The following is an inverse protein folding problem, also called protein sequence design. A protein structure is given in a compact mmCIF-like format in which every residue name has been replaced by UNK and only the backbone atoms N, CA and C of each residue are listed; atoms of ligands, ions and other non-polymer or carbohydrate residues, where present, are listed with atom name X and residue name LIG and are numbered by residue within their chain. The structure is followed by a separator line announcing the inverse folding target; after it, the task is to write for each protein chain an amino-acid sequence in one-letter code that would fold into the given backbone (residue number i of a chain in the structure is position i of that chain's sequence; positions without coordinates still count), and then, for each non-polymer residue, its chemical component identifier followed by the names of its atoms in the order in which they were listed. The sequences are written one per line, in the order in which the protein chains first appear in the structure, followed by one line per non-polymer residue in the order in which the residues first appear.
data_IF_456849556910
#
_entry.id   IF_456849556910
#
_cell.length_a   1.000
_cell.length_b   1.000
_cell.length_c   1.000
_cell.angle_alpha   90.00
_cell.angle_beta   90.00
_cell.angle_gamma   90.00
#
_symmetry.space_group_name_H-M   'P 1'
#
loop_
_entity.id
_entity.type
_entity.pdbx_description
1 polymer ?
#
# COMPACT_ATOMS: atom_id res chain seq x y z
N UNK A 1 -39.94 -29.60 -5.09
CA UNK A 1 -40.59 -28.34 -4.64
C UNK A 1 -39.68 -27.72 -4.23
N UNK A 2 -39.54 -26.45 -4.29
CA UNK A 2 -38.43 -25.50 -3.89
C UNK A 2 -37.38 -25.63 -2.68
N UNK A 3 -36.42 -26.05 -2.47
CA UNK A 3 -35.59 -25.12 -1.25
C UNK A 3 -33.91 -25.48 -1.68
N UNK A 4 -33.59 -24.88 -2.97
CA UNK A 4 -31.99 -24.99 -3.08
C UNK A 4 -31.47 -23.36 -3.68
N UNK A 5 -31.97 -22.53 -2.91
CA UNK A 5 -31.27 -21.10 -3.21
C UNK A 5 -30.96 -20.53 -1.72
N UNK A 6 -29.92 -20.87 -1.03
CA UNK A 6 -29.35 -19.80 -0.19
C UNK A 6 -27.29 -20.02 -0.39
N UNK A 7 -27.23 -20.11 -1.76
CA UNK A 7 -25.90 -19.45 -1.90
C UNK A 7 -25.95 -18.08 -2.55
N UNK A 8 -26.05 -17.18 -1.05
CA UNK A 8 -26.12 -15.57 -0.64
C UNK A 8 -24.92 -15.50 -1.47
N UNK A 9 -24.78 -14.65 -2.85
CA UNK A 9 -23.84 -13.73 -3.47
C UNK A 9 -23.16 -12.81 -2.66
N UNK A 10 -21.99 -13.54 -1.98
CA UNK A 10 -20.59 -13.20 -1.89
C UNK A 10 -20.06 -12.35 -3.25
N UNK A 11 -20.55 -10.71 -2.56
CA UNK A 11 -20.25 -9.56 -3.46
C UNK A 11 -18.46 -10.55 -3.27
N UNK A 12 -18.16 -9.68 -4.98
CA UNK A 12 -16.94 -10.61 -5.32
C UNK A 12 -16.21 -9.25 -4.26
N UNK A 13 -14.96 -9.71 -3.60
CA UNK A 13 -14.19 -9.03 -2.76
C UNK A 13 -13.46 -8.14 -3.78
N UNK A 14 -13.23 -6.95 -3.33
CA UNK A 14 -12.52 -5.42 -3.72
C UNK A 14 -11.08 -5.95 -4.61
N UNK A 15 -10.65 -6.18 -6.02
CA UNK A 15 -9.85 -6.52 -6.31
C UNK A 15 -8.66 -5.61 -6.95
N UNK A 16 -7.47 -5.33 -6.58
CA UNK A 16 -7.04 -4.16 -7.17
C UNK A 16 -5.45 -4.90 -7.73
N UNK A 17 -5.38 -4.75 -9.11
CA UNK A 17 -3.93 -5.22 -9.69
C UNK A 17 -3.31 -4.18 -9.81
N UNK A 18 -1.68 -4.12 -9.88
CA UNK A 18 -0.98 -2.89 -9.61
C UNK A 18 0.55 -3.61 -10.87
N UNK A 19 0.64 -2.87 -11.90
CA UNK A 19 2.38 -3.23 -12.39
C UNK A 19 3.01 -2.96 -11.54
N UNK A 20 4.21 -3.64 -11.81
CA UNK A 20 5.28 -3.99 -10.79
C UNK A 20 6.15 -3.04 -10.35
N UNK A 21 6.46 -2.51 -11.28
CA UNK A 21 7.26 -1.15 -11.56
C UNK A 21 6.56 0.23 -11.03
N UNK A 22 4.88 0.33 -11.47
CA UNK A 22 4.00 1.66 -10.47
C UNK A 22 4.12 1.07 -8.83
N UNK A 23 3.92 -0.31 -8.52
CA UNK A 23 3.94 -0.44 -7.34
C UNK A 23 5.16 -0.11 -6.73
N UNK A 24 6.00 -0.68 -6.86
CA UNK A 24 7.16 0.15 -6.24
C UNK A 24 7.62 1.81 -6.11
N UNK A 25 6.94 1.93 -7.36
CA UNK A 25 7.26 3.51 -7.59
C UNK A 25 6.51 4.29 -6.40
N UNK A 26 5.01 4.07 -6.43
CA UNK A 26 4.32 4.23 -5.17
C UNK A 26 5.03 3.51 -3.68
N UNK A 27 5.34 2.82 -3.54
CA UNK A 27 6.01 2.36 -2.41
C UNK A 27 7.57 3.38 -2.01
N UNK A 28 7.99 3.60 -3.19
CA UNK A 28 9.16 4.47 -2.83
C UNK A 28 8.71 5.92 -2.58
N UNK A 29 7.61 6.33 -2.55
CA UNK A 29 7.16 7.21 -2.38
C UNK A 29 6.22 7.59 -0.84
N UNK A 30 6.32 6.42 -0.09
CA UNK A 30 5.89 5.97 1.36
C UNK A 30 4.30 6.18 1.08
N UNK A 31 3.43 5.97 -0.11
CA UNK A 31 2.00 5.65 -0.36
C UNK A 31 1.84 5.15 1.17
N UNK A 32 0.71 5.21 1.57
CA UNK A 32 0.45 4.60 2.86
C UNK A 32 -0.33 2.95 2.48
N UNK A 33 -1.39 3.22 1.44
CA UNK A 33 -2.26 2.22 0.75
C UNK A 33 -1.22 0.95 0.57
N UNK A 34 -0.07 1.34 -0.28
CA UNK A 34 0.86 0.62 -0.72
C UNK A 34 1.67 -0.04 -0.04
N UNK A 35 2.42 0.81 1.01
CA UNK A 35 2.95 0.53 2.09
C UNK A 35 2.43 -0.95 2.95
N UNK A 36 1.08 -0.64 3.06
CA UNK A 36 0.06 -1.65 4.02
C UNK A 36 0.00 -2.86 3.15
N UNK A 37 -0.24 -2.50 1.98
CA UNK A 37 -0.37 -3.87 0.86
C UNK A 37 0.62 -4.61 1.49
N UNK A 38 2.05 -3.70 0.81
CA UNK A 38 3.33 -4.40 1.38
C UNK A 38 3.54 -5.39 2.00
N UNK A 39 3.10 -4.70 3.16
CA UNK A 39 3.49 -5.72 4.83
C UNK A 39 2.31 -6.39 5.47
N UNK A 40 1.09 -6.30 4.42
CA UNK A 40 -0.16 -7.01 5.19
C UNK A 40 0.59 -8.83 5.22
N UNK A 41 0.29 -8.82 6.49
CA UNK A 41 0.52 -10.77 6.56
C UNK A 41 -0.53 -11.89 5.81
N UNK A 42 -1.53 -11.31 4.80
CA UNK A 42 -2.10 -11.98 4.52
C UNK A 42 -1.66 -11.96 2.86
N UNK A 43 -1.00 -13.10 2.67
CA UNK A 43 -0.61 -13.84 1.27
C UNK A 43 -1.03 -14.98 0.88
N UNK A 44 -1.86 -14.94 -0.22
CA UNK A 44 -2.87 -16.10 -0.51
C UNK A 44 -2.49 -17.21 -1.64
N UNK A 45 -1.02 -15.97 -2.55
CA UNK A 45 0.04 -16.66 -3.44
C UNK A 45 1.16 -15.86 -3.29
N UNK A 46 2.31 -16.44 -3.29
CA UNK A 46 3.46 -16.16 -3.85
C UNK A 46 4.40 -16.45 -4.88
N UNK A 47 4.82 -16.21 -5.50
CA UNK A 47 6.06 -16.94 -6.67
C UNK A 47 7.36 -16.13 -6.09
N UNK A 48 8.23 -16.67 -7.28
CA UNK A 48 9.76 -15.98 -6.46
C UNK A 48 9.82 -14.64 -6.81
N UNK A 49 9.33 -14.10 -8.01
CA UNK A 49 9.26 -12.96 -8.03
C UNK A 49 8.91 -12.03 -6.84
N UNK A 50 7.58 -12.61 -6.04
CA UNK A 50 6.74 -12.14 -5.05
C UNK A 50 7.76 -12.18 -4.12
N UNK A 51 8.12 -13.19 -3.36
CA UNK A 51 9.08 -13.70 -2.58
C UNK A 51 10.29 -12.78 -2.34
N UNK A 52 11.05 -12.61 -3.75
CA UNK A 52 11.60 -11.43 -4.00
C UNK A 52 11.61 -9.90 -3.61
N UNK A 53 10.29 -9.82 -3.66
CA UNK A 53 9.72 -8.39 -3.50
C UNK A 53 9.48 -7.94 -2.10
N UNK A 54 8.90 -9.30 -1.49
CA UNK A 54 8.49 -9.44 0.05
C UNK A 54 9.88 -9.42 0.72
N UNK A 55 11.07 -9.77 0.69
CA UNK A 55 12.30 -9.47 1.16
C UNK A 55 13.15 -8.32 1.19
N UNK A 56 12.78 -7.41 -0.07
CA UNK A 56 12.77 -6.00 -0.07
C UNK A 56 11.57 -5.11 0.57
N UNK A 57 10.97 -5.55 1.28
CA UNK A 57 10.22 -4.74 2.45
C UNK A 57 10.66 -3.54 2.73
N UNK A 58 11.67 -3.50 3.50
CA UNK A 58 12.41 -2.84 4.70
C UNK A 58 13.51 -1.44 3.89
N UNK A 59 13.25 -2.01 2.19
CA UNK A 59 14.37 -1.44 1.26
C UNK A 59 13.42 0.46 1.06
N UNK A 60 12.03 0.29 1.24
CA UNK A 60 10.53 1.29 1.04
C UNK A 60 10.80 1.91 2.20
N UNK A 61 11.12 1.62 3.22
CA UNK A 61 11.24 2.13 4.33
C UNK A 61 11.76 3.22 4.59
N UNK A 62 11.55 4.97 5.03
CA UNK A 62 11.97 5.56 5.48
C UNK A 62 11.68 6.66 6.00
N UNK A 63 12.27 7.91 6.40
CA UNK A 63 11.93 9.12 7.18
C UNK A 63 10.53 10.22 6.24
N UNK A 64 10.90 9.49 5.13
CA UNK A 64 9.64 10.25 4.40
C UNK A 64 8.62 9.96 4.57
N UNK A 65 8.52 8.55 5.22
CA UNK A 65 7.19 8.50 5.61
C UNK A 65 6.04 9.06 6.27
N UNK A 66 6.71 9.79 7.08
CA UNK A 66 6.71 11.21 8.63
C UNK A 66 5.80 12.25 7.45
N UNK A 67 6.68 12.75 6.46
CA UNK A 67 5.99 13.70 5.29
C UNK A 67 4.40 13.51 4.61
N UNK A 68 4.91 12.32 4.03
CA UNK A 68 3.24 11.62 3.33
C UNK A 68 2.51 11.41 4.57
N UNK A 69 2.47 10.57 5.72
CA UNK A 69 1.70 10.69 6.53
C UNK A 69 0.80 11.82 6.86
N UNK A 70 1.34 11.79 8.04
CA UNK A 70 1.14 13.26 8.40
C UNK A 70 0.49 14.83 7.54
N UNK A 71 1.26 14.61 5.87
CA UNK A 71 0.33 15.38 4.99
C UNK A 71 -1.21 14.81 4.39
N UNK A 72 -1.14 13.80 4.32
CA UNK A 72 -2.44 13.28 4.01
C UNK A 72 -3.22 13.39 5.17
N UNK A 73 -3.12 12.92 5.89
CA UNK A 73 -3.72 12.92 7.79
C UNK A 73 -4.51 14.42 8.29
N UNK A 74 -3.58 15.28 7.99
CA UNK A 74 -3.77 16.83 8.03
C UNK A 74 -5.28 17.21 6.97
N UNK A 75 -4.84 16.56 5.67
CA UNK A 75 -5.90 16.67 3.95
C UNK A 75 -6.91 16.20 4.60
N UNK A 76 -6.83 14.59 5.43
CA UNK A 76 -8.06 14.53 5.88
C UNK A 76 -8.91 14.76 7.08
N UNK A 77 -7.86 15.31 8.05
CA UNK A 77 -8.85 15.79 9.37
C UNK A 77 -9.45 16.92 8.71
N UNK A 78 -8.99 17.79 8.15
CA UNK A 78 -9.68 19.15 7.34
C UNK A 78 -11.25 18.80 6.92
N UNK A 79 -11.62 17.83 6.15
CA UNK A 79 -12.49 17.01 5.76
C UNK A 79 -13.44 16.84 6.87
N UNK A 80 -12.88 16.21 7.94
CA UNK A 80 -14.07 15.77 8.92
C UNK A 80 -14.40 17.15 9.37
N UNK A 81 -13.53 17.73 9.94
CA UNK A 81 -13.85 19.29 10.51
C UNK A 81 -14.91 20.14 9.80
N UNK A 82 -15.22 19.70 8.73
CA UNK A 82 -15.52 20.69 7.36
C UNK A 82 -16.93 19.53 7.87
N UNK A 83 -17.04 18.20 7.97
CA UNK A 83 -18.53 17.42 7.55
C UNK A 83 -18.97 17.39 9.23
N UNK A 84 -18.50 17.68 10.02
CA UNK A 84 -18.92 17.78 11.75
C UNK A 84 -19.14 19.45 11.36
N UNK A 85 -19.15 20.49 11.04
CA UNK A 85 -19.29 21.75 11.00
C UNK A 85 -21.00 21.65 10.31
N UNK A 86 -20.84 20.99 9.19
CA UNK A 86 -21.87 20.69 8.47
C UNK A 86 -23.03 19.80 8.59
N UNK A 87 -22.68 18.63 9.71
CA UNK A 87 -23.50 17.58 9.74
C UNK A 87 -23.77 17.61 11.11
N UNK A 88 -22.85 17.86 11.94
CA UNK A 88 -22.76 17.94 13.51
C UNK A 88 -22.05 16.62 13.84
N UNK A 89 -21.93 15.97 12.93
CA UNK A 89 -21.37 14.63 12.97
C UNK A 89 -20.27 13.62 12.00
N UNK A 90 -18.67 13.77 12.49
CA UNK A 90 -17.96 13.37 11.49
C UNK A 90 -18.76 11.68 10.84
N UNK A 91 -17.64 11.68 9.98
CA UNK A 91 -17.82 10.02 9.29
C UNK A 91 -16.94 9.24 9.97
N UNK A 92 -17.58 8.55 11.17
CA UNK A 92 -17.00 7.91 12.40
C UNK A 92 -15.73 6.88 11.28
N UNK A 93 -15.96 5.49 10.59
CA UNK A 93 -15.46 4.89 10.01
C UNK A 93 -14.26 5.62 9.09
N UNK A 94 -14.20 6.87 9.18
CA UNK A 94 -13.23 7.89 8.20
C UNK A 94 -11.82 8.49 9.42
N UNK A 95 -12.87 8.62 10.64
CA UNK A 95 -12.31 9.31 11.56
C UNK A 95 -11.33 8.29 12.15
N UNK A 96 -11.76 6.88 12.16
CA UNK A 96 -10.99 5.37 12.76
C UNK A 96 -10.00 5.22 11.89
N UNK A 97 -9.84 5.27 10.92
CA UNK A 97 -9.01 4.99 9.74
C UNK A 97 -7.85 6.05 9.83
N UNK A 98 -8.23 7.30 9.74
CA UNK A 98 -7.05 8.02 10.19
C UNK A 98 -6.55 7.97 11.40
N UNK A 99 -7.34 7.74 12.68
CA UNK A 99 -6.34 7.49 13.91
C UNK A 99 -5.65 5.97 14.00
N UNK A 100 -5.70 5.05 13.08
CA UNK A 100 -5.09 4.14 12.85
C UNK A 100 -4.13 4.35 11.87
N UNK A 101 -4.47 4.75 10.70
CA UNK A 101 -2.93 5.64 9.75
C UNK A 101 -1.91 6.33 10.55
N UNK A 102 -2.18 7.34 11.78
CA UNK A 102 -1.70 8.11 12.44
C UNK A 102 -0.46 7.41 13.07
N UNK A 103 -1.64 6.35 14.02
CA UNK A 103 -0.52 5.67 15.09
C UNK A 103 0.06 4.32 14.48
N UNK A 104 0.07 3.95 12.88
CA UNK A 104 1.21 3.26 12.54
C UNK A 104 2.52 3.82 12.14
N UNK A 105 2.00 5.64 11.48
CA UNK A 105 3.03 6.45 11.38
C UNK A 105 3.88 6.68 12.82
N UNK A 106 3.51 6.98 13.60
CA UNK A 106 4.06 6.77 14.69
C UNK A 106 5.14 5.76 15.22
N UNK A 107 4.16 4.15 15.00
CA UNK A 107 4.99 3.19 15.38
C UNK A 107 6.65 2.51 14.45
N UNK A 108 5.96 3.09 13.31
CA UNK A 108 6.98 3.28 11.89
C UNK A 108 8.05 3.80 12.32
N UNK A 109 7.70 4.95 12.90
CA UNK A 109 9.23 6.10 13.12
C UNK A 109 9.48 5.78 14.53
N UNK A 110 9.13 5.00 15.24
CA UNK A 110 9.65 4.78 16.45
C UNK A 110 10.80 3.79 16.69
N UNK A 111 9.87 2.23 15.92
CA UNK A 111 9.97 1.27 15.73
C UNK A 111 11.16 0.73 14.69
N UNK A 112 11.40 1.10 13.31
CA UNK A 112 11.70 1.16 11.96
C UNK A 112 10.59 -0.17 11.45
N UNK A 113 9.90 -0.24 11.80
CA UNK A 113 9.24 -1.57 11.23
C UNK A 113 7.71 -1.14 11.26
N UNK A 114 6.93 -1.38 9.83
CA UNK A 114 5.50 -1.03 9.35
C UNK A 114 4.69 -3.04 10.13
N UNK A 115 3.81 -1.98 11.43
CA UNK A 115 2.95 -3.27 11.45
C UNK A 115 1.77 -2.67 11.30
N UNK A 116 1.04 -4.04 10.30
CA UNK A 116 -0.56 -3.41 10.47
C UNK A 116 -1.53 -3.80 11.09
N UNK A 117 -0.98 -4.80 12.05
CA UNK A 117 -1.98 -4.95 13.76
C UNK A 117 -1.86 -4.13 14.60
N UNK A 118 -2.88 -3.74 14.62
CA UNK A 118 -3.15 -2.24 15.97
C UNK A 118 -3.32 -2.76 17.40
N UNK A 119 -3.11 -3.77 17.69
CA UNK A 119 -3.24 -4.49 19.69
C UNK A 119 -4.00 -3.84 20.38
N UNK A 120 -3.34 -3.35 21.36
CA UNK A 120 -4.39 -2.85 22.32
C UNK A 120 -5.13 -1.74 21.49
N UNK A 121 -5.07 -0.95 20.74
CA UNK A 121 -5.66 0.26 20.43
C UNK A 121 -6.92 -0.45 19.94
N UNK A 122 -6.97 -1.70 19.29
CA UNK A 122 -8.33 -1.97 18.69
C UNK A 122 -9.67 -1.85 18.88
N UNK A 123 -10.00 -2.00 20.27
CA UNK A 123 -10.91 -1.80 20.88
C UNK A 123 -11.41 -0.44 20.86
N UNK A 124 -10.78 0.96 21.12
CA UNK A 124 -10.44 1.95 21.26
C UNK A 124 -11.00 2.41 19.78
N UNK A 125 -10.16 2.02 18.81
CA UNK A 125 -10.46 2.31 17.31
C UNK A 125 -12.07 1.76 17.19
N UNK A 126 -12.46 0.58 17.50
CA UNK A 126 -13.88 0.30 17.33
C UNK A 126 -15.08 1.34 17.83
N UNK A 127 -14.84 1.75 19.11
CA UNK A 127 -15.40 2.43 19.83
C UNK A 127 -15.45 3.78 19.20
N UNK A 128 -14.34 4.47 18.48
CA UNK A 128 -14.29 5.69 17.31
C UNK A 128 -15.41 5.07 16.16
N UNK A 129 -15.23 4.03 15.58
CA UNK A 129 -16.03 3.22 14.64
C UNK A 129 -17.24 3.95 14.64
N UNK A 130 -17.71 3.01 15.72
CA UNK A 130 -19.32 3.66 16.19
C UNK A 130 -20.11 4.63 17.01
N UNK A 131 -18.98 5.79 17.19
CA UNK A 131 -19.43 7.07 17.46
C UNK A 131 -19.77 7.13 19.30
N UNK A 132 -18.86 6.32 19.59
CA UNK A 132 -19.55 5.95 21.22
C UNK A 132 -18.06 7.18 22.01
N UNK A 133 -17.09 7.56 21.33
CA UNK A 133 -16.82 8.60 22.15
C UNK A 133 -16.54 9.79 20.76
N UNK A 134 -16.59 11.29 21.86
CA UNK A 134 -16.90 12.27 21.51
C UNK A 134 -15.70 12.74 20.49
N UNK A 135 -15.95 13.78 19.75
CA UNK A 135 -15.29 13.96 17.96
C UNK A 135 -13.74 15.04 19.11
N UNK A 136 -13.89 15.67 20.09
CA UNK A 136 -12.77 16.42 20.34
C UNK A 136 -12.10 15.55 21.18
N UNK A 137 -12.59 14.32 21.59
CA UNK A 137 -11.33 13.05 22.40
C UNK A 137 -10.81 12.77 21.10
N UNK A 138 -11.38 12.42 19.87
CA UNK A 138 -11.00 12.01 18.42
C UNK A 138 -10.00 12.81 17.97
N UNK A 139 -9.96 14.59 18.20
CA UNK A 139 -8.89 15.20 17.31
C UNK A 139 -8.13 15.51 18.24
N UNK A 140 -8.17 15.14 19.90
CA UNK A 140 -6.96 15.30 21.31
C UNK A 140 -6.35 14.44 20.61
N UNK A 141 -6.96 12.75 20.08
CA UNK A 141 -6.10 12.01 19.84
C UNK A 141 -5.17 12.37 18.99
N UNK A 142 -5.33 12.38 17.56
CA UNK A 142 -5.24 13.05 16.67
C UNK A 142 -3.95 14.00 16.03
N UNK A 143 -4.14 14.54 17.43
CA UNK A 143 -3.26 15.44 17.64
C UNK A 143 -1.71 15.17 18.21
N UNK A 144 -2.41 14.62 19.51
CA UNK A 144 -0.59 13.96 20.40
C UNK A 144 -0.43 12.49 19.29
N UNK A 145 -1.29 11.97 18.33
CA UNK A 145 -0.22 11.02 17.74
C UNK A 145 0.63 11.65 16.49
N UNK A 146 0.26 12.76 16.26
CA UNK A 146 0.97 13.54 15.29
C UNK A 146 2.25 14.21 15.81
N UNK A 147 1.86 14.65 16.91
CA UNK A 147 2.76 15.47 17.82
C UNK A 147 4.06 14.37 18.27
N UNK A 148 4.16 12.93 18.60
CA UNK A 148 4.22 11.83 19.23
C UNK A 148 5.40 11.13 17.49
N UNK A 149 4.59 11.26 16.40
CA UNK A 149 5.58 11.01 15.08
C UNK A 149 6.27 12.15 14.81
N UNK A 150 5.90 13.45 14.83
CA UNK A 150 7.08 14.66 14.40
C UNK A 150 8.06 14.43 15.70
N UNK A 151 8.14 14.37 16.81
CA UNK A 151 8.93 13.88 18.07
C UNK A 151 9.98 12.52 17.35
N UNK A 152 9.49 11.99 17.05
CA UNK A 152 10.35 9.99 16.85
C UNK A 152 10.60 10.50 15.56
N UNK A 153 10.64 11.36 14.53
CA UNK A 153 11.13 12.07 13.57
C UNK A 153 12.58 11.56 13.73
N UNK A 154 13.20 12.65 14.09
CA UNK A 154 14.60 13.03 14.97
C UNK A 154 15.53 11.56 15.40
N UNK A 155 15.01 10.90 16.28
CA UNK A 155 15.81 9.86 16.57
C UNK A 155 15.46 8.32 16.36
N UNK A 156 14.51 8.50 14.53
CA UNK A 156 14.20 7.31 14.09
C UNK A 156 15.36 6.56 13.27
N UNK A 157 15.10 5.26 14.09
CA UNK A 157 16.10 3.95 13.09
C UNK A 157 16.14 4.15 11.59
N UNK A 158 14.87 4.89 11.19
CA UNK A 158 14.44 4.74 9.77
C UNK A 158 15.92 5.22 8.88
N UNK A 159 15.99 4.98 7.54
CA UNK A 159 17.01 6.26 6.59
C UNK A 159 16.32 7.08 6.37
N UNK A 160 17.02 8.40 6.12
CA UNK A 160 16.55 9.36 5.41
C UNK A 160 15.56 9.01 4.15
N UNK A 161 16.37 8.21 3.13
CA UNK A 161 15.54 8.11 1.95
C UNK A 161 15.20 6.43 1.84
N UNK A 162 14.83 6.08 1.10
CA UNK A 162 14.26 4.68 0.97
C UNK A 162 15.56 4.11 -0.17
N UNK A 163 15.64 2.97 -0.11
CA UNK A 163 16.91 2.34 -0.80
C UNK A 163 16.57 1.91 -2.35
N UNK A 164 16.50 3.21 -3.12
CA UNK A 164 15.90 3.09 -4.48
C UNK A 164 17.03 2.17 -5.60
N UNK A 165 18.18 2.03 -5.03
CA UNK A 165 19.26 0.78 -5.96
C UNK A 165 18.84 -0.29 -5.58
N UNK A 166 18.41 -0.50 -4.59
CA UNK A 166 17.99 -1.54 -4.34
C UNK A 166 16.48 -2.68 -5.29
N UNK A 167 15.67 -1.37 -4.85
CA UNK A 167 14.50 -1.83 -6.09
C UNK A 167 14.96 -1.29 -7.24
N UNK A 168 15.43 -0.84 -7.78
CA UNK A 168 15.80 -0.69 -9.41
C UNK A 168 16.20 -1.87 -9.21
N UNK A 169 17.72 -2.30 -8.86
CA UNK A 169 18.59 -3.86 -9.43
C UNK A 169 16.96 -4.58 -9.48
N UNK A 170 16.73 -4.69 -8.20
CA UNK A 170 15.31 -6.29 -8.23
C UNK A 170 14.44 -5.99 -9.84
N UNK A 171 13.98 -4.53 -9.89
CA UNK A 171 12.92 -4.47 -11.51
C UNK A 171 13.78 -4.71 -12.80
N UNK A 172 15.63 -4.55 -12.63
CA UNK A 172 16.47 -4.72 -13.78
C UNK A 172 15.91 -6.38 -14.03
N UNK A 173 16.33 -7.16 -12.86
CA UNK A 173 16.40 -8.48 -12.81
C UNK A 173 15.15 -9.20 -12.97
N UNK A 174 14.07 -8.85 -13.09
CA UNK A 174 12.62 -9.17 -13.11
C UNK A 174 12.68 -9.12 -14.46
N UNK A 175 12.55 -8.08 -14.85
CA UNK A 175 11.92 -7.16 -16.38
C UNK A 175 13.44 -8.28 -17.52
N UNK A 176 14.15 -8.60 -17.53
CA UNK A 176 15.20 -9.00 -17.36
C UNK A 176 14.72 -10.48 -18.11
N UNK A 177 14.20 -11.54 -17.07
CA UNK A 177 13.58 -12.72 -16.07
C UNK A 177 12.49 -12.89 -17.18
N UNK A 178 11.76 -11.75 -17.26
CA UNK A 178 10.36 -11.86 -18.47
C UNK A 178 11.04 -11.65 -19.62
N UNK A 179 11.74 -10.96 -20.36
CA UNK A 179 12.29 -10.78 -21.34
C UNK A 179 12.18 -12.60 -22.06
N UNK A 180 13.35 -12.85 -21.09
CA UNK A 180 14.06 -14.26 -21.60
C UNK A 180 12.80 -15.24 -21.66
N UNK A 181 11.78 -15.37 -20.42
CA UNK A 181 10.84 -16.09 -21.01
C UNK A 181 9.86 -16.16 -21.78
N UNK A 182 9.77 -14.73 -22.64
CA UNK A 182 8.91 -14.53 -23.63
C UNK A 182 9.71 -14.80 -24.71
N UNK A 183 10.76 -15.03 -24.76
CA UNK A 183 11.91 -15.44 -25.90
C UNK A 183 12.33 -16.68 -25.93
N UNK A 184 10.93 -17.38 -24.59
CA UNK A 184 11.47 -19.04 -25.10
C UNK A 184 10.26 -19.28 -26.18
N UNK A 185 10.22 -20.47 -27.80
CA UNK A 185 9.17 -20.58 -28.17
C UNK A 185 8.73 -21.48 -27.14
N UNK A 186 7.21 -21.45 -26.54
CA UNK A 186 6.51 -22.40 -26.65
C UNK A 186 6.30 -23.73 -27.55
N UNK A 187 6.01 -24.59 -26.93
CA UNK A 187 5.35 -26.06 -28.18
C UNK A 187 4.36 -25.62 -29.23
N UNK A 188 4.02 -24.03 -29.30
CA UNK A 188 2.63 -23.89 -30.40
C UNK A 188 2.98 -22.94 -31.02
N UNK A 189 4.66 -22.58 -30.97
CA UNK A 189 5.08 -21.42 -31.77
C UNK A 189 4.95 -21.75 -33.14
N UNK A 190 4.14 -21.68 -34.29
CA UNK A 190 4.60 -21.72 -35.46
C UNK A 190 5.69 -20.56 -35.96
N UNK A 191 6.25 -20.71 -36.00
CA UNK A 191 7.13 -19.69 -36.58
C UNK A 191 6.29 -19.55 -37.95
N UNK A 192 5.97 -18.17 -38.60
CA UNK A 192 5.65 -17.48 -39.73
C UNK A 192 6.88 -17.11 -40.11
N UNK A 193 7.78 -18.09 -40.94
CA UNK A 193 8.90 -17.54 -41.63
C UNK A 193 8.09 -16.31 -42.41
N UNK A 194 8.12 -15.21 -42.53
CA UNK A 194 8.26 -14.10 -43.20
C UNK A 194 9.66 -14.64 -44.81
N UNK A 195 8.92 -15.35 -45.21
CA UNK A 195 9.69 -15.33 -46.57
C UNK A 195 9.74 -14.06 -47.50
N UNK A 196 10.86 -13.10 -47.09
CA UNK A 196 11.56 -12.23 -48.01
C UNK A 196 11.85 -12.60 -49.24
N UNK A 197 10.16 -12.45 -50.68
CA UNK A 197 10.60 -12.50 -51.82
C UNK A 197 11.44 -11.76 -52.11
N UNK A 198 12.58 -12.01 -52.93
CA UNK A 198 13.21 -11.70 -53.62
C UNK A 198 12.47 -10.60 -54.99
N UNK A 199 13.04 -9.58 -54.99
CA UNK A 199 12.22 -8.88 -56.59
C UNK A 199 13.70 -7.62 -57.18
N UNK A 200 14.74 -7.81 -57.70
CA UNK A 200 15.60 -7.37 -58.63
C UNK A 200 14.65 -7.03 -59.62
N UNK A 201 15.07 -5.47 -59.85
CA UNK A 201 15.24 -4.91 -61.06
C UNK A 201 15.80 -3.36 -60.58
N UNK A 202 16.73 -3.01 -61.64
CA UNK A 202 17.31 -3.23 -63.00
C UNK A 202 17.52 -2.30 -63.60
N UNK A 203 18.01 -0.85 -63.40
CA UNK A 203 18.69 -0.17 -64.28
C UNK A 203 17.54 1.43 -64.37
#
# INVERSE_FOLDING_TARGET
MHELDRRAVRGRAEQFSWELERFCELALRANPNILECLHSPLVERVDDTGRELLALRDAFLSRQAHGTFVRYALGQRRRLDADVRQYGVPRWKHAMHLLRLLATCRDLLRTGRLVIDVGDDRERLLAVKRGEVSWWEVESWMTRLSEEADAATAGSPLPAEPDRARVEDFLVRVRRASALRAAQPGPDCECVQVVAGGGLVGE
#
